data_IF_417832258001
#
_entry.id   IF_417832258001
#
_cell.length_a   1.000
_cell.length_b   1.000
_cell.length_c   1.000
_cell.angle_alpha   90.00
_cell.angle_beta   90.00
_cell.angle_gamma   90.00
#
_symmetry.space_group_name_H-M   'P 1'
#
loop_
_entity.id
_entity.type
_entity.pdbx_description
1 polymer ?
#
# COMPACT_ATOMS: atom_id res chain seq x y z
N UNK A 1 -1.43 10.44 18.28
CA UNK A 1 -1.65 11.47 19.48
C UNK A 1 -1.50 13.09 19.00
N UNK A 2 -0.21 13.43 18.33
CA UNK A 2 -0.06 14.92 17.70
C UNK A 2 -0.80 15.25 16.94
N UNK A 3 -1.51 14.61 15.74
CA UNK A 3 -2.79 15.50 14.75
C UNK A 3 -3.89 15.68 15.44
N UNK A 4 -4.27 14.70 17.03
CA UNK A 4 -5.23 14.81 17.80
C UNK A 4 -5.16 16.33 18.93
N UNK A 5 -4.16 16.39 18.99
CA UNK A 5 -4.20 17.16 20.16
C UNK A 5 -3.87 18.68 19.18
N UNK A 6 -3.59 18.65 17.92
CA UNK A 6 -3.19 19.96 16.73
C UNK A 6 -4.87 20.10 17.00
N UNK A 7 -5.99 19.13 16.27
CA UNK A 7 -7.08 19.60 16.45
C UNK A 7 -7.92 19.90 17.19
N UNK A 8 -7.63 19.74 18.31
CA UNK A 8 -8.25 19.91 19.68
C UNK A 8 -7.75 21.62 20.22
N UNK A 9 -6.63 21.68 19.54
CA UNK A 9 -6.07 22.78 20.06
C UNK A 9 -6.60 24.46 18.68
N UNK A 10 -6.41 23.97 17.92
CA UNK A 10 -7.01 24.68 16.54
C UNK A 10 -8.80 25.32 16.94
N UNK A 11 -9.18 24.10 17.62
CA UNK A 11 -10.51 24.57 17.59
C UNK A 11 -11.59 24.43 15.75
N UNK A 12 -10.82 24.28 15.01
CA UNK A 12 -11.48 24.11 13.71
C UNK A 12 -11.71 22.80 12.74
N UNK A 13 -12.44 22.47 12.05
CA UNK A 13 -11.65 21.29 11.21
C UNK A 13 -10.61 22.26 9.80
N UNK A 14 -10.02 20.60 9.69
CA UNK A 14 -9.04 20.90 8.96
C UNK A 14 -9.24 19.91 8.11
N UNK A 15 -8.75 20.60 6.47
CA UNK A 15 -9.04 19.49 5.40
C UNK A 15 -7.74 19.27 5.21
N UNK A 16 -7.46 17.83 5.05
CA UNK A 16 -5.85 17.72 4.72
C UNK A 16 -5.37 15.98 3.80
N UNK A 17 -4.56 16.12 2.46
CA UNK A 17 -4.20 15.57 1.69
C UNK A 17 -3.20 14.58 2.59
N UNK A 18 -2.97 13.51 2.22
CA UNK A 18 -1.38 12.49 2.15
C UNK A 18 -0.54 13.81 1.65
N UNK A 19 0.59 13.62 2.66
CA UNK A 19 1.67 13.98 2.57
C UNK A 19 2.87 13.47 2.02
N UNK A 20 2.56 13.48 0.59
CA UNK A 20 3.34 12.76 -0.12
C UNK A 20 3.10 13.73 -1.59
N UNK A 21 4.35 13.50 -2.68
CA UNK A 21 4.09 13.49 -3.78
C UNK A 21 2.96 12.62 -4.82
N UNK A 22 2.58 13.54 -5.66
CA UNK A 22 1.37 12.43 -6.40
C UNK A 22 2.16 11.15 -7.04
N UNK A 23 1.65 10.41 -6.98
CA UNK A 23 1.56 8.73 -7.73
C UNK A 23 2.94 8.33 -6.42
N UNK A 24 3.55 8.46 -5.90
CA UNK A 24 4.12 7.83 -5.01
C UNK A 24 3.26 7.13 -3.40
N UNK A 25 3.40 6.38 -2.95
CA UNK A 25 3.01 5.36 -1.79
C UNK A 25 2.79 6.39 -0.84
N UNK A 26 1.70 6.53 0.13
CA UNK A 26 1.88 7.82 1.27
C UNK A 26 2.66 7.35 2.27
N UNK A 27 3.22 8.47 3.07
CA UNK A 27 4.41 8.27 3.48
C UNK A 27 3.75 7.77 4.77
N UNK A 28 4.22 7.02 5.78
CA UNK A 28 4.27 6.03 6.89
C UNK A 28 4.89 6.49 8.08
N UNK A 29 6.55 7.00 7.63
CA UNK A 29 7.16 7.60 8.61
C UNK A 29 7.41 9.20 8.54
N UNK A 30 8.23 10.17 9.16
CA UNK A 30 8.50 11.47 8.66
C UNK A 30 9.53 11.39 8.03
N UNK A 31 10.52 10.56 7.64
CA UNK A 31 11.38 10.51 6.61
C UNK A 31 11.02 10.61 5.63
N UNK A 32 9.32 9.77 4.90
CA UNK A 32 9.07 9.77 3.79
C UNK A 32 8.65 11.06 3.51
N UNK A 33 7.70 11.94 4.86
CA UNK A 33 6.68 13.27 4.57
C UNK A 33 8.91 14.40 4.01
N UNK A 34 9.81 14.34 4.96
CA UNK A 34 11.28 14.66 4.97
C UNK A 34 11.30 14.46 2.90
N UNK A 35 11.68 13.72 2.73
CA UNK A 35 11.97 13.16 1.06
C UNK A 35 10.73 14.28 0.28
N UNK A 36 9.63 14.03 0.81
CA UNK A 36 8.77 14.39 -0.60
C UNK A 36 8.41 15.81 -0.06
N UNK A 37 8.37 16.38 0.64
CA UNK A 37 8.22 17.98 1.41
C UNK A 37 9.42 19.04 1.44
N UNK A 38 10.37 18.63 2.15
CA UNK A 38 11.36 19.12 2.25
C UNK A 38 11.69 20.69 0.97
N UNK A 39 11.59 21.59 1.49
CA UNK A 39 11.43 22.49 0.94
C UNK A 39 10.48 23.47 -0.14
N UNK A 40 9.17 22.83 0.47
CA UNK A 40 7.95 22.73 -0.57
C UNK A 40 7.08 23.02 0.92
N UNK A 41 7.15 23.07 2.00
CA UNK A 41 6.62 22.94 3.34
C UNK A 41 7.41 23.61 4.22
N UNK A 42 6.81 25.05 4.94
CA UNK A 42 7.53 25.55 6.07
C UNK A 42 7.32 24.37 7.39
N UNK A 43 6.73 23.56 7.66
CA UNK A 43 7.18 22.46 9.19
C UNK A 43 6.73 21.51 9.04
N UNK A 44 7.57 20.49 9.43
CA UNK A 44 7.24 18.88 9.55
C UNK A 44 6.88 18.81 10.86
N UNK A 45 6.04 18.36 11.49
CA UNK A 45 5.71 17.69 12.89
C UNK A 45 6.05 16.26 12.94
N UNK A 46 7.06 15.70 13.43
CA UNK A 46 7.06 14.51 13.68
C UNK A 46 6.46 13.67 14.68
N UNK A 47 5.37 13.11 14.76
CA UNK A 47 4.57 12.56 15.27
C UNK A 47 4.97 10.64 15.76
N UNK A 48 6.14 10.46 15.17
CA UNK A 48 6.25 8.94 14.96
C UNK A 48 5.74 8.34 13.54
N UNK A 49 5.90 6.94 13.82
CA UNK A 49 5.70 5.92 12.85
C UNK A 49 4.12 5.88 12.83
N UNK A 50 3.39 5.75 11.65
CA UNK A 50 1.99 5.68 11.92
C UNK A 50 1.87 4.18 11.97
N UNK A 51 0.41 3.85 12.56
CA UNK A 51 -0.09 2.70 13.42
C UNK A 51 -0.66 1.75 11.70
N UNK A 52 -1.23 2.12 10.92
CA UNK A 52 -1.79 1.65 9.92
C UNK A 52 -1.04 1.89 8.44
N UNK A 53 -0.30 1.06 7.45
CA UNK A 53 0.36 1.63 6.50
C UNK A 53 -0.36 1.53 5.53
N UNK A 54 -0.95 1.37 5.48
CA UNK A 54 -2.25 1.50 4.12
C UNK A 54 -3.21 2.63 3.85
N UNK A 55 -3.91 2.66 2.68
CA UNK A 55 -4.84 3.83 2.90
C UNK A 55 -6.20 3.42 3.46
N UNK A 56 -6.80 4.97 3.93
CA UNK A 56 -8.30 4.60 4.88
C UNK A 56 -9.18 4.21 3.76
N UNK A 57 -10.50 3.17 4.30
CA UNK A 57 -11.25 2.88 3.54
C UNK A 57 -12.41 3.72 3.10
N UNK A 58 -12.81 3.89 1.93
CA UNK A 58 -13.73 4.76 1.30
C UNK A 58 -15.36 4.19 1.44
N UNK A 59 -16.25 4.31 2.30
CA UNK A 59 -17.73 4.18 2.19
C UNK A 59 -18.64 4.79 1.65
N UNK A 60 -19.22 4.64 0.63
CA UNK A 60 -20.34 5.85 0.14
C UNK A 60 -21.39 5.48 1.26
N UNK A 61 -22.13 6.20 1.96
CA UNK A 61 -23.28 6.26 2.76
C UNK A 61 -24.69 6.70 2.44
N UNK A 62 -24.91 7.51 0.53
CA UNK A 62 -25.95 8.24 0.17
C UNK A 62 -26.52 7.41 -0.31
N UNK A 63 -26.32 6.56 -0.75
CA UNK A 63 -27.42 5.59 -1.51
C UNK A 63 -28.34 4.54 -0.16
N UNK A 64 -29.11 4.33 -0.76
CA UNK A 64 -30.20 2.88 0.19
C UNK A 64 -29.14 1.90 1.15
N UNK A 65 -28.02 1.21 0.09
CA UNK A 65 -26.56 0.18 0.63
C UNK A 65 -25.65 1.46 1.04
N UNK A 66 -25.16 0.71 1.68
CA UNK A 66 -23.98 1.31 1.96
C UNK A 66 -22.94 0.47 1.01
N UNK A 67 -21.96 1.37 0.05
CA UNK A 67 -21.15 1.34 -1.32
C UNK A 67 -19.56 1.63 -0.86
N UNK A 68 -18.84 0.12 -0.81
CA UNK A 68 -17.48 0.34 -0.45
C UNK A 68 -16.89 1.02 -1.49
N UNK A 69 -16.11 1.77 -1.69
CA UNK A 69 -15.39 2.69 -3.25
C UNK A 69 -13.85 2.29 -2.94
N UNK A 70 -13.47 2.31 -1.78
CA UNK A 70 -11.61 1.97 -1.67
C UNK A 70 -11.76 0.87 -0.66
N UNK A 71 -11.17 -0.07 -0.73
CA UNK A 71 -10.55 -0.98 0.27
C UNK A 71 -9.64 -0.67 1.22
N UNK A 72 -9.33 -0.50 2.35
CA UNK A 72 -7.92 -0.25 3.16
C UNK A 72 -8.13 -1.31 4.58
N UNK A 73 -7.73 -0.47 5.90
CA UNK A 73 -7.69 -0.89 6.89
C UNK A 73 -9.24 -2.09 7.59
N UNK A 74 -9.79 -1.03 7.20
CA UNK A 74 -11.61 -1.39 7.66
C UNK A 74 -12.19 -2.28 6.64
N UNK A 75 -12.31 -3.82 6.79
CA UNK A 75 -12.45 -4.77 6.17
C UNK A 75 -14.00 -4.21 5.30
N UNK A 76 -14.61 -5.38 4.40
CA UNK A 76 -15.79 -5.09 4.37
C UNK A 76 -16.62 -6.25 5.37
N UNK A 77 -16.04 -7.32 5.85
CA UNK A 77 -16.93 -8.06 7.10
C UNK A 77 -17.06 -7.31 8.36
N UNK A 78 -15.83 -5.98 8.80
CA UNK A 78 -15.77 -5.53 10.07
C UNK A 78 -17.15 -4.29 9.44
N UNK A 79 -17.13 -3.78 8.67
CA UNK A 79 -18.86 -2.90 7.65
C UNK A 79 -20.06 -3.40 8.20
N UNK A 80 -19.57 -4.45 7.71
CA UNK A 80 -21.07 -5.10 7.41
C UNK A 80 -21.13 -5.95 8.89
N UNK A 81 -20.59 -5.44 10.47
CA UNK A 81 -20.91 -6.36 11.31
C UNK A 81 -21.86 -4.94 12.19
N UNK A 82 -21.48 -3.77 11.37
CA UNK A 82 -22.31 -2.49 11.67
C UNK A 82 -23.19 -2.17 11.42
N UNK A 83 -23.26 -1.76 9.57
CA UNK A 83 -24.17 -1.68 8.91
C UNK A 83 -24.76 -2.61 7.91
N UNK A 84 -24.73 -3.73 8.25
CA UNK A 84 -25.43 -5.18 7.65
C UNK A 84 -24.76 -5.32 6.15
N UNK A 85 -26.06 -4.98 5.01
CA UNK A 85 -25.04 -5.42 3.74
C UNK A 85 -24.54 -4.05 3.46
N UNK A 86 -23.42 -4.51 2.67
CA UNK A 86 -22.21 -3.85 2.22
C UNK A 86 -22.43 -4.32 0.82
N UNK A 87 -22.38 -3.32 0.09
CA UNK A 87 -21.68 -3.95 -1.53
C UNK A 87 -20.64 -3.24 -1.89
N UNK A 88 -20.20 -3.32 -2.67
CA UNK A 88 -18.30 -3.43 -3.33
C UNK A 88 -18.52 -3.17 -4.72
N UNK A 89 -18.05 -1.30 -5.05
CA UNK A 89 -18.31 -1.04 -6.18
C UNK A 89 -17.78 -1.53 -6.94
N UNK A 90 -18.45 -2.32 -8.72
CA UNK A 90 -17.23 -2.70 -9.32
C UNK A 90 -15.88 -2.31 -9.86
N UNK A 91 -15.51 -0.86 -9.69
CA UNK A 91 -14.27 -0.25 -9.60
C UNK A 91 -13.11 -0.53 -9.09
N UNK A 92 -13.53 -1.01 -7.40
CA UNK A 92 -12.50 -1.75 -6.80
C UNK A 92 -11.85 -3.36 -7.91
N UNK A 93 -12.67 -3.98 -8.38
CA UNK A 93 -12.24 -5.34 -9.09
C UNK A 93 -11.58 -4.70 -10.57
N UNK A 94 -12.12 -3.94 -10.92
CA UNK A 94 -11.71 -3.73 -12.45
C UNK A 94 -11.44 -2.40 -12.74
N UNK A 95 -10.24 -2.29 -13.85
CA UNK A 95 -9.73 -1.05 -14.31
C UNK A 95 -10.66 -0.51 -14.82
N UNK A 96 -11.36 0.43 -14.32
CA UNK A 96 -12.40 1.40 -14.84
C UNK A 96 -12.21 2.13 -16.03
N UNK A 97 -12.92 1.81 -17.25
CA UNK A 97 -12.87 2.93 -18.52
C UNK A 97 -12.41 4.59 -18.56
N UNK A 98 -11.84 4.99 -19.28
CA UNK A 98 -11.45 6.10 -19.72
C UNK A 98 -12.47 7.64 -19.27
N UNK A 99 -13.87 6.60 -19.49
CA UNK A 99 -15.26 7.65 -19.36
C UNK A 99 -15.92 7.71 -18.30
N UNK A 100 -15.76 6.77 -17.28
CA UNK A 100 -15.93 6.87 -16.01
C UNK A 100 -15.50 7.89 -14.59
N UNK A 101 -16.52 8.71 -13.94
CA UNK A 101 -15.87 9.73 -13.49
C UNK A 101 -15.44 9.04 -11.85
N UNK A 102 -14.67 8.85 -11.42
CA UNK A 102 -14.19 8.33 -10.07
C UNK A 102 -15.19 8.91 -9.04
N UNK A 103 -15.35 7.83 -7.82
CA UNK A 103 -16.41 8.40 -6.57
C UNK A 103 -15.68 8.82 -5.74
N UNK A 104 -14.34 8.49 -5.84
CA UNK A 104 -13.35 8.80 -4.69
C UNK A 104 -11.88 8.13 -5.23
N UNK A 105 -10.86 9.14 -4.43
CA UNK A 105 -9.49 8.96 -4.76
C UNK A 105 -8.61 7.87 -4.52
N UNK A 106 -8.01 7.56 -5.88
CA UNK A 106 -7.48 6.31 -5.78
C UNK A 106 -8.15 5.54 -6.68
N UNK A 107 -9.00 5.92 -7.61
CA UNK A 107 -9.75 5.05 -8.16
C UNK A 107 -9.10 4.74 -9.62
N UNK A 108 -8.82 5.83 -10.19
CA UNK A 108 -8.73 6.70 -12.07
C UNK A 108 -7.51 5.92 -12.04
N UNK A 109 -6.64 6.52 -11.37
CA UNK A 109 -4.77 6.43 -11.77
C UNK A 109 -4.19 5.25 -10.67
N UNK A 110 -2.93 4.75 -11.70
CA UNK A 110 -1.98 4.39 -11.08
C UNK A 110 -1.47 4.99 -9.95
N UNK A 111 -1.70 4.83 -8.24
CA UNK A 111 -1.56 5.36 -7.17
C UNK A 111 -0.69 4.43 -6.31
N UNK A 112 0.46 5.20 -5.47
CA UNK A 112 0.97 4.26 -4.69
C UNK A 112 2.04 3.45 -4.76
N UNK A 113 2.59 3.40 -6.20
CA UNK A 113 3.11 2.59 -6.74
C UNK A 113 4.43 3.03 -6.36
N UNK A 114 5.04 1.82 -6.17
CA UNK A 114 7.12 1.83 -6.78
C UNK A 114 6.97 2.28 -7.68
N UNK A 115 8.44 3.03 -7.90
CA UNK A 115 9.48 2.78 -9.58
C UNK A 115 9.35 2.08 -10.57
N UNK A 116 9.93 0.95 -9.62
CA UNK A 116 10.18 -0.24 -10.26
C UNK A 116 8.71 -1.34 -11.44
N UNK A 117 8.76 -1.52 -11.81
CA UNK A 117 7.58 -2.89 -12.40
C UNK A 117 7.85 -3.31 -11.37
N UNK A 118 6.57 -4.32 -10.37
CA UNK A 118 6.20 -4.76 -9.68
C UNK A 118 5.04 -6.25 -10.21
N UNK A 119 5.39 -7.25 -10.26
CA UNK A 119 4.94 -8.57 -10.39
C UNK A 119 4.07 -9.08 -9.12
N UNK A 120 2.74 -9.31 -9.08
CA UNK A 120 2.60 -10.15 -7.92
C UNK A 120 2.43 -11.98 -8.59
N UNK A 121 2.85 -12.64 -7.42
CA UNK A 121 2.66 -14.14 -7.70
C UNK A 121 2.21 -14.66 -7.17
N UNK A 122 1.22 -15.60 -7.26
CA UNK A 122 0.17 -16.42 -6.49
C UNK A 122 0.14 -17.84 -6.68
N UNK A 123 0.43 -18.70 -5.84
CA UNK A 123 0.24 -20.11 -5.79
C UNK A 123 0.44 -20.76 -4.48
N UNK A 124 0.95 -22.12 -4.44
CA UNK A 124 1.03 -22.79 -3.49
C UNK A 124 2.70 -22.45 -3.27
N UNK A 125 2.63 -21.87 -2.03
CA UNK A 125 4.19 -21.24 -1.79
C UNK A 125 5.28 -21.92 -1.81
N UNK A 126 5.37 -23.07 -1.92
CA UNK A 126 6.97 -23.83 -2.46
C UNK A 126 7.15 -23.39 -4.20
N UNK A 127 5.85 -23.57 -4.75
CA UNK A 127 5.87 -22.85 -6.23
C UNK A 127 6.57 -21.85 -6.20
N UNK A 128 5.84 -20.59 -5.55
CA UNK A 128 5.71 -19.41 -5.82
C UNK A 128 7.27 -18.80 -5.57
N UNK A 129 8.11 -19.61 -4.32
CA UNK A 129 9.52 -19.55 -3.93
C UNK A 129 10.08 -19.78 -5.47
N UNK A 130 10.08 -20.96 -5.63
CA UNK A 130 10.60 -21.51 -6.91
C UNK A 130 10.64 -20.74 -8.10
N UNK A 131 9.58 -20.53 -8.22
CA UNK A 131 9.72 -19.64 -9.91
C UNK A 131 9.94 -17.69 -10.04
N UNK A 132 9.43 -17.14 -8.68
CA UNK A 132 10.44 -16.22 -7.81
C UNK A 132 11.74 -16.17 -8.33
N UNK A 133 12.60 -17.04 -7.40
CA UNK A 133 14.21 -17.33 -7.42
C UNK A 133 14.47 -17.48 -8.99
N UNK A 134 14.03 -18.55 -10.16
CA UNK A 134 14.22 -18.47 -11.21
C UNK A 134 14.21 -17.47 -12.26
N UNK A 135 13.28 -16.78 -11.82
CA UNK A 135 13.05 -15.43 -12.51
C UNK A 135 13.99 -13.98 -12.29
N UNK A 136 13.84 -13.79 -10.75
CA UNK A 136 14.96 -13.07 -10.37
C UNK A 136 15.92 -13.25 -10.74
N UNK A 137 16.89 -14.59 -11.19
CA UNK A 137 18.55 -15.14 -11.50
C UNK A 137 18.35 -14.97 -13.06
N UNK A 138 17.39 -14.83 -13.95
CA UNK A 138 16.71 -14.67 -14.98
C UNK A 138 17.06 -13.14 -15.44
N UNK A 139 16.83 -12.80 -14.71
CA UNK A 139 16.65 -10.78 -15.28
C UNK A 139 17.83 -10.33 -14.36
N UNK A 140 18.23 -11.15 -13.34
CA UNK A 140 19.59 -10.17 -12.79
C UNK A 140 20.66 -10.82 -13.84
N UNK A 141 20.54 -12.13 -14.70
CA UNK A 141 21.58 -12.62 -15.69
C UNK A 141 21.63 -11.01 -16.79
N UNK A 142 20.36 -10.51 -16.95
CA UNK A 142 20.36 -9.36 -18.00
C UNK A 142 20.89 -8.24 -17.27
N UNK A 143 21.34 -7.79 -16.00
CA UNK A 143 21.86 -6.79 -15.52
C UNK A 143 21.25 -5.79 -14.67
N UNK A 144 19.51 -6.84 -14.44
CA UNK A 144 18.87 -5.58 -13.38
C UNK A 144 18.73 -5.84 -12.22
N UNK A 145 18.51 -5.34 -11.17
CA UNK A 145 18.69 -5.69 -10.00
C UNK A 145 17.24 -5.37 -9.51
N UNK A 146 17.20 -6.78 -8.42
CA UNK A 146 15.86 -7.03 -8.46
C UNK A 146 15.47 -7.21 -6.87
N UNK A 147 14.80 -6.88 -7.02
CA UNK A 147 13.58 -6.60 -5.19
C UNK A 147 12.65 -7.60 -4.99
N UNK A 148 12.62 -7.98 -3.65
CA UNK A 148 11.88 -9.44 -3.75
C UNK A 148 10.86 -8.76 -2.48
N UNK A 149 9.29 -8.95 -2.19
CA UNK A 149 8.80 -8.41 -1.40
C UNK A 149 8.06 -9.69 -0.88
N UNK A 150 8.69 -10.28 0.28
CA UNK A 150 8.27 -11.37 0.94
C UNK A 150 7.85 -11.35 2.47
N UNK A 151 7.08 -12.46 2.92
CA UNK A 151 6.91 -12.18 4.62
C UNK A 151 7.92 -12.96 5.55
N UNK A 152 7.85 -12.78 6.93
CA UNK A 152 9.00 -13.26 7.59
C UNK A 152 9.29 -14.65 7.39
N UNK A 153 8.41 -15.53 7.39
CA UNK A 153 8.31 -16.73 7.21
C UNK A 153 9.01 -16.85 5.80
N UNK A 154 9.48 -16.57 5.19
CA UNK A 154 9.79 -16.69 3.62
C UNK A 154 10.75 -15.98 2.94
N UNK A 155 11.20 -14.92 3.75
CA UNK A 155 11.97 -14.20 3.17
C UNK A 155 13.68 -14.75 2.90
N UNK A 156 14.06 -15.40 3.73
CA UNK A 156 15.09 -16.21 3.92
C UNK A 156 15.44 -17.57 2.48
N UNK A 157 14.28 -17.66 1.82
CA UNK A 157 14.15 -18.35 1.14
C UNK A 157 14.31 -17.65 -0.54
N UNK A 158 14.23 -16.62 -0.48
CA UNK A 158 14.52 -16.14 -1.35
C UNK A 158 15.86 -15.22 -1.91
N UNK A 159 16.17 -15.31 -3.42
CA UNK A 159 17.98 -15.04 -3.80
C UNK A 159 17.67 -14.02 -4.73
N UNK A 160 17.67 -12.78 -3.96
CA UNK A 160 17.91 -11.53 -5.04
C UNK A 160 18.80 -10.44 -4.66
N UNK A 161 18.82 -9.14 -5.36
CA UNK A 161 19.78 -7.93 -4.65
C UNK A 161 19.17 -7.39 -3.28
N UNK A 162 17.76 -7.44 -3.20
CA UNK A 162 17.16 -6.71 -2.23
C UNK A 162 15.86 -7.50 -1.78
N UNK A 163 15.71 -8.29 -0.47
CA UNK A 163 14.78 -8.97 -0.15
C UNK A 163 13.99 -8.03 1.31
N UNK A 164 12.79 -7.52 1.25
CA UNK A 164 12.20 -6.54 1.89
C UNK A 164 11.06 -7.63 2.84
N UNK A 165 10.88 -7.86 3.75
CA UNK A 165 9.49 -8.40 4.61
C UNK A 165 8.48 -7.15 4.56
N UNK A 166 7.57 -7.72 4.51
CA UNK A 166 6.04 -6.86 4.39
C UNK A 166 5.74 -7.02 6.52
N UNK A 167 6.15 -8.31 6.79
CA UNK A 167 5.48 -8.92 7.90
C UNK A 167 5.54 -9.90 8.21
N UNK A 168 4.58 -10.38 8.94
CA UNK A 168 4.16 -12.28 9.47
C UNK A 168 2.74 -12.37 8.48
N UNK A 169 2.99 -13.55 7.87
CA UNK A 169 2.06 -13.88 7.25
C UNK A 169 0.63 -14.52 7.87
N UNK A 170 0.89 -15.03 9.28
CA UNK A 170 -0.33 -15.05 10.41
C UNK A 170 -0.68 -14.22 11.23
N UNK A 171 -0.11 -12.30 10.71
CA UNK A 171 -0.43 -11.15 11.27
C UNK A 171 -0.71 -10.02 10.08
N UNK A 172 -1.86 -10.15 9.69
CA UNK A 172 -2.22 -9.41 8.54
C UNK A 172 -1.78 -7.63 8.88
N UNK A 173 -2.34 -7.22 10.25
CA UNK A 173 -2.10 -6.58 11.12
C UNK A 173 -0.56 -5.94 10.23
N UNK A 174 0.45 -6.51 10.39
CA UNK A 174 2.10 -6.49 10.70
C UNK A 174 2.12 -6.37 8.65
N UNK A 175 1.52 -6.91 8.32
CA UNK A 175 1.04 -6.26 6.06
C UNK A 175 0.95 -4.93 6.05
N UNK A 176 -0.19 -4.97 6.43
CA UNK A 176 -0.82 -3.93 6.42
C UNK A 176 -0.46 -2.33 7.18
N UNK A 177 0.74 -2.57 8.09
CA UNK A 177 1.32 -1.68 8.62
C UNK A 177 2.57 -1.78 8.00
N UNK A 178 3.14 -2.37 6.85
CA UNK A 178 4.82 -2.37 6.14
C UNK A 178 4.60 -1.96 5.19
N UNK A 179 3.30 -1.97 4.69
CA UNK A 179 3.05 -2.14 3.20
C UNK A 179 3.61 -1.31 1.97
N UNK A 180 3.23 -0.02 2.41
CA UNK A 180 3.91 1.21 1.99
C UNK A 180 5.26 1.68 2.24
N UNK A 181 5.91 1.13 3.26
CA UNK A 181 6.87 1.39 3.93
C UNK A 181 8.09 0.58 2.80
N UNK A 182 7.69 -0.78 2.65
CA UNK A 182 8.48 -1.35 2.01
C UNK A 182 8.43 -0.99 0.68
N UNK A 183 7.62 -0.72 0.16
CA UNK A 183 7.34 -0.15 -1.40
C UNK A 183 8.28 1.39 -1.70
N UNK A 184 8.44 1.68 -0.76
CA UNK A 184 9.40 3.07 -0.82
C UNK A 184 10.84 2.74 -0.48
N UNK A 185 10.74 1.57 0.34
CA UNK A 185 12.52 0.75 0.87
C UNK A 185 12.70 0.25 -0.38
N UNK A 186 11.88 -0.15 -1.39
CA UNK A 186 12.58 -0.48 -2.87
C UNK A 186 12.68 0.57 -3.41
N UNK A 187 12.19 1.96 -3.44
CA UNK A 187 12.26 3.02 -4.37
C UNK A 187 14.05 3.42 -3.64
N UNK A 188 14.28 3.62 -2.43
CA UNK A 188 15.31 3.78 -2.14
C UNK A 188 16.63 2.73 -2.26
N UNK A 189 16.26 1.42 -2.62
CA UNK A 189 17.44 0.99 -3.06
C UNK A 189 17.26 0.53 -4.42
N UNK A 190 17.01 1.59 -5.18
CA UNK A 190 16.65 1.50 -6.73
C UNK A 190 16.74 0.04 -7.33
N UNK A 191 15.89 -0.61 -6.95
CA UNK A 191 15.24 -1.73 -7.71
C UNK A 191 15.18 -1.61 -8.91
N UNK A 192 15.23 -2.12 -10.37
CA UNK A 192 14.46 -2.15 -11.21
C UNK A 192 13.27 -3.05 -11.79
N UNK A 193 13.25 -4.44 -10.48
CA UNK A 193 12.34 -5.30 -10.45
C UNK A 193 11.65 -5.40 -9.59
N UNK A 194 10.28 -5.65 -9.41
CA UNK A 194 9.98 -6.27 -7.73
C UNK A 194 9.17 -7.31 -8.28
N UNK A 195 9.38 -8.68 -7.37
CA UNK A 195 8.43 -9.82 -7.35
C UNK A 195 7.63 -9.31 -5.76
N UNK A 196 6.47 -9.85 -6.10
CA UNK A 196 6.20 -10.35 -4.62
C UNK A 196 5.12 -11.53 -4.41
N UNK A 197 5.16 -12.05 -3.24
CA UNK A 197 4.67 -13.28 -2.92
C UNK A 197 3.09 -12.77 -2.96
N UNK A 198 1.75 -13.61 -2.97
CA UNK A 198 0.88 -13.02 -2.36
C UNK A 198 0.63 -13.34 -0.86
N UNK A 199 0.06 -12.70 0.20
CA UNK A 199 -0.89 -12.26 0.96
C UNK A 199 -2.33 -11.98 0.84
N UNK A 200 -2.97 -12.76 2.22
CA UNK A 200 -4.44 -12.44 1.71
C UNK A 200 -4.74 -10.63 1.43
N UNK A 201 -4.00 -10.06 1.60
CA UNK A 201 -3.91 -8.17 1.61
C UNK A 201 -3.00 -7.80 0.42
N UNK A 202 -2.43 -8.30 0.24
CA UNK A 202 -1.86 -7.87 -1.13
C UNK A 202 -2.47 -7.82 -2.53
N UNK A 203 -4.18 -8.45 -2.93
CA UNK A 203 -5.10 -7.76 -3.47
C UNK A 203 -5.85 -6.51 -3.30
N UNK A 204 -5.00 -5.73 -2.49
CA UNK A 204 -5.04 -4.04 -2.46
C UNK A 204 -4.27 -3.94 -3.72
N UNK A 205 -4.98 -3.63 -4.76
CA UNK A 205 -4.02 -3.45 -6.01
C UNK A 205 -3.48 -1.99 -5.29
N UNK A 206 -1.99 -2.07 -6.22
CA UNK A 206 -1.07 -0.70 -6.12
C UNK A 206 -1.42 -0.67 -7.41
#
# INVERSE_FOLDING_TARGET
>A
LVARALLQECKMPIAAPSANLSGRPSPTSASHVIEDMNGRIEMIIDGGDVGIGVESTIIDLTGEVPMLLRPGFVTPEMLQQVLGTVETDAAVYRQVGKDVHPKAPGMKYRHYAPKASMVLVEGAQDKVITYINEEAKKKREQGLRIGIMATDESKELYKADVVISVGSRISMDSVAHNLFRALRDFDEENVDFIYSETVSYTHLRA
#
